data_IF_246597695715
#
_entry.id   IF_246597695715
#
_cell.length_a   1.000
_cell.length_b   1.000
_cell.length_c   1.000
_cell.angle_alpha   90.00
_cell.angle_beta   90.00
_cell.angle_gamma   90.00
#
_symmetry.space_group_name_H-M   'P 1'
#
loop_
_entity.id
_entity.type
_entity.pdbx_description
1 polymer ?
#
# COMPACT_ATOMS: atom_id res chain seq x y z
N UNK A 1 30.57 -1.68 6.84
CA UNK A 1 29.90 -0.36 7.05
C UNK A 1 27.90 -0.74 7.81
N UNK A 2 27.90 -0.70 8.88
CA UNK A 2 26.64 -0.50 9.91
C UNK A 2 25.97 0.64 9.44
N UNK A 3 24.64 -0.05 9.18
CA UNK A 3 22.84 1.17 9.02
C UNK A 3 22.92 1.95 10.41
N UNK A 4 23.05 3.10 10.20
CA UNK A 4 23.20 3.64 11.74
C UNK A 4 21.60 4.14 11.96
N UNK A 5 20.72 3.50 11.69
CA UNK A 5 19.19 3.28 12.02
C UNK A 5 19.03 1.97 12.09
N UNK A 6 17.83 1.32 12.95
CA UNK A 6 17.49 -0.30 12.84
C UNK A 6 16.92 0.04 11.59
N UNK A 7 16.25 -1.28 11.28
CA UNK A 7 15.02 -1.40 10.03
C UNK A 7 13.65 -1.63 10.46
N UNK A 8 13.09 -1.60 9.13
CA UNK A 8 11.41 -2.08 9.56
C UNK A 8 10.92 -2.77 8.68
N UNK A 9 11.09 -4.53 8.42
CA UNK A 9 10.50 -5.30 7.11
C UNK A 9 9.33 -4.89 6.57
N UNK A 10 9.20 -4.07 5.60
CA UNK A 10 8.13 -4.47 4.64
C UNK A 10 7.29 -5.74 3.83
N UNK A 11 6.06 -6.05 4.01
CA UNK A 11 5.98 -6.71 3.10
C UNK A 11 6.60 -6.41 1.70
N UNK A 12 7.32 -7.59 0.89
CA UNK A 12 7.15 -6.81 -0.50
C UNK A 12 6.40 -6.79 -1.73
N UNK A 13 4.96 -7.85 -1.48
CA UNK A 13 4.27 -7.71 -1.97
C UNK A 13 2.55 -7.80 -1.08
N UNK A 14 1.60 -7.88 -1.90
CA UNK A 14 -0.01 -8.03 -1.52
C UNK A 14 -0.48 -9.65 -1.92
N UNK A 15 -0.24 -10.82 -1.18
CA UNK A 15 -0.53 -11.84 -1.93
C UNK A 15 0.12 -12.32 -3.51
N UNK A 16 1.40 -11.87 -3.34
CA UNK A 16 2.39 -12.29 -4.23
C UNK A 16 2.58 -11.41 -5.14
N UNK A 17 1.35 -10.72 -5.24
CA UNK A 17 1.56 -9.19 -6.61
C UNK A 17 2.18 -8.33 -5.30
N UNK A 18 3.82 -7.47 -6.12
CA UNK A 18 4.01 -6.39 -5.68
C UNK A 18 4.49 -5.17 -7.00
N UNK A 19 3.97 -3.81 -7.22
CA UNK A 19 4.35 -2.77 -7.49
C UNK A 19 5.98 -2.94 -7.93
N UNK A 20 6.54 -3.00 -8.67
CA UNK A 20 8.03 -2.64 -9.40
C UNK A 20 8.03 -0.75 -9.48
N UNK A 21 8.60 0.03 -8.68
CA UNK A 21 9.26 1.03 -8.63
C UNK A 21 10.45 1.19 -9.06
N UNK A 22 10.47 1.88 -10.15
CA UNK A 22 12.13 2.35 -10.90
C UNK A 22 12.93 3.06 -10.29
N UNK A 23 14.17 2.35 -10.11
CA UNK A 23 15.30 2.78 -9.65
C UNK A 23 16.07 3.75 -10.79
N UNK A 24 16.82 5.13 -10.39
CA UNK A 24 17.37 5.65 -11.11
C UNK A 24 18.54 6.09 -10.64
N UNK A 25 19.35 6.81 -11.74
CA UNK A 25 20.90 6.87 -11.31
C UNK A 25 21.32 5.55 -10.68
N UNK A 26 21.17 4.59 -11.34
CA UNK A 26 21.57 3.12 -10.26
C UNK A 26 23.18 3.19 -10.82
N UNK A 27 24.18 2.94 -9.75
CA UNK A 27 25.15 2.84 -10.01
C UNK A 27 25.67 1.52 -10.27
N UNK A 28 26.06 1.60 -11.66
CA UNK A 28 26.19 0.18 -12.11
C UNK A 28 27.77 -0.65 -11.71
N UNK A 29 28.63 0.14 -10.98
CA UNK A 29 30.07 -1.04 -10.58
C UNK A 29 30.15 -2.01 -10.15
N UNK A 30 29.12 -1.89 -9.17
CA UNK A 30 28.90 -2.83 -7.68
C UNK A 30 28.41 -3.75 -8.53
N UNK A 31 26.85 -3.75 -9.71
CA UNK A 31 26.23 -4.89 -10.00
C UNK A 31 26.66 -5.15 -10.70
N UNK A 32 27.80 -5.48 -11.74
CA UNK A 32 28.62 -6.13 -12.54
C UNK A 32 29.62 -6.81 -11.86
N UNK A 33 29.98 -6.34 -10.39
CA UNK A 33 30.72 -7.17 -10.10
C UNK A 33 30.37 -8.07 -9.19
N UNK A 34 29.08 -7.93 -8.90
CA UNK A 34 28.32 -9.37 -8.36
C UNK A 34 27.26 -9.85 -8.89
N UNK A 35 26.55 -9.27 -10.30
CA UNK A 35 25.92 -9.81 -10.82
C UNK A 35 25.79 -10.02 -12.60
N UNK A 36 27.61 -10.08 -12.72
CA UNK A 36 27.82 -10.28 -14.17
C UNK A 36 27.59 -10.77 -14.78
N UNK A 37 27.57 -12.36 -14.20
CA UNK A 37 27.33 -13.77 -14.81
C UNK A 37 26.06 -14.13 -14.93
N UNK A 38 25.53 -13.50 -14.04
CA UNK A 38 23.92 -13.91 -14.15
C UNK A 38 23.21 -13.52 -15.24
N UNK A 39 22.09 -14.43 -15.17
CA UNK A 39 21.24 -14.45 -16.81
C UNK A 39 19.60 -14.01 -16.17
N UNK A 40 19.20 -14.31 -14.79
CA UNK A 40 18.09 -14.41 -14.02
C UNK A 40 17.66 -13.12 -13.61
N UNK A 41 16.84 -12.61 -13.29
CA UNK A 41 16.81 -11.66 -12.13
C UNK A 41 17.37 -12.01 -11.02
N UNK A 42 17.49 -11.41 -10.06
CA UNK A 42 17.99 -11.71 -8.63
C UNK A 42 17.02 -10.69 -7.43
N UNK A 43 16.87 -11.17 -6.86
CA UNK A 43 16.23 -10.27 -5.33
C UNK A 43 17.17 -10.33 -4.56
N UNK A 44 17.73 -8.99 -4.30
CA UNK A 44 17.91 -8.23 -3.08
C UNK A 44 17.69 -7.46 -1.83
N UNK A 45 17.82 -7.92 -0.75
CA UNK A 45 16.93 -7.04 0.43
C UNK A 45 18.04 -5.57 0.58
N UNK A 46 17.08 -4.78 0.50
CA UNK A 46 16.94 -2.72 0.02
C UNK A 46 16.17 -1.83 1.28
N UNK A 47 17.56 -1.15 1.80
CA UNK A 47 16.54 -0.34 2.43
C UNK A 47 16.71 1.11 2.14
N UNK A 48 15.29 1.96 2.12
CA UNK A 48 14.93 2.88 1.59
C UNK A 48 15.19 4.15 2.57
N UNK A 49 16.29 4.89 2.24
CA UNK A 49 17.03 6.38 3.06
C UNK A 49 16.75 7.09 2.60
N UNK A 50 15.80 8.22 3.50
CA UNK A 50 15.26 9.23 3.31
C UNK A 50 15.94 10.60 2.81
N UNK A 51 16.11 10.86 1.55
CA UNK A 51 16.91 12.19 0.98
C UNK A 51 16.25 13.62 1.58
N UNK A 52 16.29 14.17 2.70
CA UNK A 52 15.80 15.29 2.82
C UNK A 52 15.64 16.20 1.74
N UNK A 53 16.96 16.22 0.94
CA UNK A 53 17.23 17.52 0.19
C UNK A 53 16.74 17.39 -1.43
N UNK A 54 16.67 16.60 -2.45
CA UNK A 54 16.10 16.03 -3.25
C UNK A 54 14.53 15.65 -3.00
N UNK A 55 13.95 15.13 -1.96
CA UNK A 55 12.77 14.72 -1.73
C UNK A 55 12.59 13.41 -2.05
N UNK A 56 13.37 12.60 -2.34
CA UNK A 56 14.32 11.40 -3.02
C UNK A 56 14.28 10.18 -2.01
N UNK A 57 14.39 8.98 -2.07
CA UNK A 57 14.69 7.86 -1.32
C UNK A 57 16.08 7.44 -1.96
N UNK A 58 17.52 7.27 -0.93
CA UNK A 58 18.67 6.88 -1.94
C UNK A 58 17.93 5.16 -1.38
N UNK A 59 17.65 4.41 -2.46
CA UNK A 59 18.29 2.95 -2.15
C UNK A 59 19.68 2.14 -1.87
N UNK A 60 19.50 1.53 -0.61
CA UNK A 60 20.75 1.11 -0.19
C UNK A 60 20.95 -0.22 -0.08
N UNK A 61 21.71 -1.14 -0.87
CA UNK A 61 21.85 -2.59 -0.41
C UNK A 61 22.50 -2.66 1.12
N UNK A 62 21.88 -3.51 1.62
CA UNK A 62 22.57 -3.72 3.15
C UNK A 62 24.12 -4.54 2.65
N UNK A 63 25.49 -3.86 3.42
CA UNK A 63 26.59 -4.91 3.49
C UNK A 63 27.17 -4.03 2.20
N UNK A 64 26.42 -3.50 1.29
CA UNK A 64 27.22 -3.16 0.11
C UNK A 64 26.78 -1.61 -0.78
N UNK A 65 26.59 -0.86 -0.09
CA UNK A 65 26.39 0.49 -0.25
C UNK A 65 25.11 0.51 -1.20
N UNK A 66 25.31 2.29 -1.86
CA UNK A 66 23.94 2.44 -2.47
C UNK A 66 24.20 1.66 -4.13
N UNK A 67 22.63 1.83 -4.51
CA UNK A 67 22.33 1.19 -5.80
C UNK A 67 22.00 1.99 -6.88
N UNK A 68 20.86 2.87 -5.91
CA UNK A 68 20.49 4.48 -6.38
C UNK A 68 19.70 5.20 -6.33
N UNK A 69 18.34 5.57 -6.97
CA UNK A 69 17.67 6.64 -6.03
C UNK A 69 16.20 6.53 -6.54
N UNK A 70 15.15 6.22 -5.96
CA UNK A 70 13.89 6.48 -5.97
C UNK A 70 13.50 7.97 -5.90
N UNK A 71 12.54 7.88 -7.52
CA UNK A 71 12.11 9.74 -7.20
C UNK A 71 11.33 10.57 -6.67
N UNK A 72 11.16 11.76 -6.23
CA UNK A 72 10.11 12.08 -5.44
C UNK A 72 8.90 12.35 -5.74
N UNK A 73 8.41 11.61 -6.95
CA UNK A 73 6.96 11.39 -7.45
C UNK A 73 6.60 9.94 -6.91
N UNK A 74 7.68 9.13 -7.00
CA UNK A 74 7.00 7.99 -6.74
C UNK A 74 7.14 7.87 -5.33
N UNK A 75 7.84 8.35 -4.21
CA UNK A 75 8.16 8.39 -2.78
C UNK A 75 7.00 9.42 -2.52
N UNK A 76 6.45 9.85 -3.15
CA UNK A 76 4.88 10.78 -2.64
C UNK A 76 3.76 9.97 -3.22
N UNK A 77 3.75 9.17 -3.32
CA UNK A 77 2.88 8.09 -3.65
C UNK A 77 2.63 7.09 -1.91
N UNK A 78 3.52 6.77 -1.59
CA UNK A 78 3.51 5.96 -0.33
C UNK A 78 3.91 6.65 0.93
N UNK A 79 3.08 7.76 0.97
CA UNK A 79 3.03 8.51 2.36
C UNK A 79 3.05 7.36 3.61
N UNK A 80 2.59 6.95 3.86
CA UNK A 80 2.45 5.94 5.54
C UNK A 80 3.96 5.39 5.19
N UNK A 81 4.99 5.19 4.68
CA UNK A 81 5.98 4.97 4.76
C UNK A 81 7.56 6.01 5.18
N UNK A 82 6.72 7.22 5.29
CA UNK A 82 6.95 8.25 6.44
C UNK A 82 6.88 8.18 7.64
N UNK A 83 5.62 7.29 8.18
CA UNK A 83 5.86 6.98 9.58
C UNK A 83 6.28 5.84 9.93
N UNK A 84 7.23 4.89 9.50
CA UNK A 84 8.26 4.38 9.82
C UNK A 84 9.58 5.25 9.86
N UNK A 85 9.96 6.33 9.19
CA UNK A 85 11.01 6.86 9.23
C UNK A 85 11.00 8.37 10.70
N UNK A 86 9.48 8.49 11.02
CA UNK A 86 9.13 9.38 12.10
C UNK A 86 9.79 8.58 12.95
N UNK A 87 9.44 7.25 12.84
CA UNK A 87 10.02 6.05 14.32
C UNK A 87 11.03 5.86 14.24
N UNK A 88 12.34 7.07 13.73
CA UNK A 88 13.57 6.18 13.57
C UNK A 88 14.13 5.00 13.12
N UNK A 89 13.24 4.40 12.02
CA UNK A 89 13.13 3.56 11.56
C UNK A 89 13.86 3.44 9.75
N UNK A 90 14.39 2.68 9.00
CA UNK A 90 14.46 2.19 7.86
C UNK A 90 13.94 1.36 7.23
N UNK A 91 12.94 1.37 6.23
CA UNK A 91 11.58 0.65 5.42
C UNK A 91 12.70 -0.46 4.61
N UNK A 92 13.19 -1.81 5.39
CA UNK A 92 13.47 -2.71 4.05
C UNK A 92 12.60 -3.55 3.35
N UNK A 93 12.88 -3.76 2.08
CA UNK A 93 12.15 -4.74 1.18
C UNK A 93 13.41 -5.18 0.49
N UNK A 94 12.53 -6.00 -1.00
CA UNK A 94 13.29 -6.58 -1.79
C UNK A 94 13.43 -5.52 -3.20
N UNK A 95 15.05 -5.32 -3.67
CA UNK A 95 14.97 -4.85 -5.07
C UNK A 95 14.99 -6.05 -6.07
N UNK A 96 14.15 -6.18 -7.25
CA UNK A 96 14.77 -6.87 -8.27
C UNK A 96 15.95 -6.34 -9.35
N UNK A 97 17.15 -7.01 -9.19
CA UNK A 97 18.38 -6.49 -10.26
C UNK A 97 17.96 -7.60 -11.70
N UNK A 98 17.74 -6.44 -12.78
CA UNK A 98 17.62 -7.30 -14.17
C UNK A 98 18.83 -6.79 -14.90
N UNK A 99 19.76 -7.53 -15.33
CA UNK A 99 20.94 -7.31 -16.61
C UNK A 99 19.26 -6.85 -18.01
N UNK A 100 20.00 -5.24 -18.17
CA UNK A 100 19.19 -4.99 -19.58
C UNK A 100 20.53 -4.98 -20.54
N UNK A 101 20.17 -6.17 -21.69
CA UNK A 101 21.02 -6.65 -22.74
C UNK A 101 21.29 -5.56 -23.68
N UNK A 102 19.83 -4.72 -23.92
CA UNK A 102 20.00 -3.97 -24.62
C UNK A 102 21.11 -2.75 -24.62
N UNK A 103 20.68 -1.87 -23.17
CA UNK A 103 21.18 -1.10 -22.54
C UNK A 103 22.17 -1.75 -22.05
N UNK A 104 23.26 -2.33 -22.06
CA UNK A 104 24.15 -3.00 -22.01
C UNK A 104 24.54 -2.20 -20.12
N UNK A 105 23.39 -2.52 -19.02
CA UNK A 105 23.57 -2.11 -18.30
C UNK A 105 22.30 -2.77 -17.01
N UNK A 106 22.26 -2.84 -15.54
CA UNK A 106 21.48 -3.42 -15.00
C UNK A 106 20.60 -2.16 -14.71
N UNK A 107 18.76 -2.97 -14.78
CA UNK A 107 17.60 -2.22 -14.59
C UNK A 107 17.44 -2.40 -12.97
N UNK A 108 17.19 -1.58 -12.29
CA UNK A 108 16.51 -2.24 -10.87
C UNK A 108 15.41 -1.51 -10.53
N UNK A 109 14.26 -2.49 -10.09
CA UNK A 109 13.13 -2.07 -9.75
C UNK A 109 12.93 -2.34 -8.04
N UNK A 110 12.18 -1.37 -6.89
CA UNK A 110 12.17 -1.93 -5.69
C UNK A 110 10.94 -2.25 -5.22
N UNK A 111 10.40 -3.47 -4.96
CA UNK A 111 9.12 -4.48 -4.97
C UNK A 111 8.94 -3.86 -3.50
N UNK A 112 7.70 -3.02 -4.08
CA UNK A 112 6.80 -2.29 -2.89
C UNK A 112 5.09 -2.65 -2.93
N UNK A 113 4.60 -3.62 -1.98
CA UNK A 113 3.00 -3.54 -1.77
C UNK A 113 2.26 -2.36 -2.31
N UNK A 114 1.20 -2.44 -2.70
CA UNK A 114 0.47 -0.79 -3.21
C UNK A 114 0.57 0.10 -2.32
N UNK A 115 0.14 1.17 -2.54
CA UNK A 115 0.50 2.48 -1.55
C UNK A 115 -0.24 2.13 -0.49
N UNK A 116 -1.09 2.20 -0.25
CA UNK A 116 -2.15 1.85 0.67
C UNK A 116 -2.12 1.17 1.85
N UNK A 117 -1.64 -0.28 1.06
CA UNK A 117 -1.49 -1.46 1.95
C UNK A 117 0.49 -2.05 2.70
N UNK A 118 1.14 -1.04 2.02
CA UNK A 118 2.37 -0.97 2.10
C UNK A 118 2.91 -1.21 4.06
N UNK A 119 1.86 -0.31 4.73
CA UNK A 119 2.46 -0.21 5.83
C UNK A 119 1.44 -0.47 6.80
N UNK A 120 1.55 -1.39 8.12
CA UNK A 120 0.33 -2.43 8.81
C UNK A 120 -0.24 -1.16 9.68
N UNK A 121 -1.73 -0.56 9.94
CA UNK A 121 -1.74 0.25 10.74
C UNK A 121 -1.92 0.16 12.17
N UNK A 122 -2.00 -0.85 12.77
CA UNK A 122 -1.41 -1.29 13.97
C UNK A 122 -0.14 -1.83 14.12
N UNK A 123 0.53 -2.19 15.09
CA UNK A 123 1.74 -2.69 15.53
C UNK A 123 1.36 -4.44 15.95
N UNK A 124 2.90 -4.98 15.50
CA UNK A 124 2.59 -6.41 15.96
C UNK A 124 2.64 -6.78 17.79
N UNK A 125 3.49 -5.78 17.95
CA UNK A 125 3.47 -6.23 19.61
C UNK A 125 4.70 -6.72 20.12
N UNK A 126 5.66 -6.49 20.96
CA UNK A 126 6.34 -6.84 21.44
C UNK A 126 6.53 -8.17 21.87
N UNK A 127 7.59 -9.06 20.99
CA UNK A 127 8.20 -10.57 21.18
C UNK A 127 7.04 -11.05 20.07
N UNK A 128 6.00 -10.68 19.33
CA UNK A 128 5.72 -11.64 18.96
C UNK A 128 6.46 -12.06 17.65
N UNK A 129 5.41 -13.54 16.59
CA UNK A 129 6.41 -13.77 16.20
C UNK A 129 5.74 -13.52 15.07
N UNK A 130 5.87 -12.87 13.58
CA UNK A 130 5.42 -12.33 12.08
C UNK A 130 5.65 -13.41 11.12
N UNK A 131 4.48 -13.76 10.69
CA UNK A 131 4.74 -14.85 9.93
C UNK A 131 5.31 -14.37 8.59
N UNK A 132 5.95 -14.87 7.55
CA UNK A 132 6.76 -14.14 6.49
C UNK A 132 5.02 -14.04 5.86
N UNK A 133 5.67 -12.91 4.34
CA UNK A 133 4.63 -13.14 3.54
C UNK A 133 4.51 -13.71 2.34
N UNK A 134 3.23 -14.40 1.79
CA UNK A 134 3.22 -15.07 0.61
C UNK A 134 1.99 -15.35 -0.10
N UNK A 135 0.87 -16.60 -0.19
CA UNK A 135 -0.03 -17.01 0.02
C UNK A 135 -1.25 -16.16 1.08
N UNK A 136 -2.20 -16.15 -0.02
CA UNK A 136 -3.41 -15.86 0.84
C UNK A 136 -4.65 -16.92 1.25
N UNK A 137 -4.75 -16.61 2.57
CA UNK A 137 -5.57 -17.36 2.89
C UNK A 137 -6.82 -16.57 3.44
N UNK A 138 -8.23 -17.13 3.24
CA UNK A 138 -9.06 -16.43 3.53
C UNK A 138 -9.51 -16.53 4.78
N UNK A 139 -10.27 -15.54 5.54
CA UNK A 139 -10.37 -14.93 6.62
C UNK A 139 -12.40 -15.07 6.49
N UNK A 140 -13.02 -16.16 7.15
CA UNK A 140 -14.34 -16.30 7.31
C UNK A 140 -14.82 -14.89 8.68
N UNK A 141 -14.74 -13.82 7.62
CA UNK A 141 -15.29 -12.61 9.02
C UNK A 141 -16.88 -13.18 9.21
N UNK A 142 -18.04 -13.73 8.88
CA UNK A 142 -19.35 -14.09 9.25
C UNK A 142 -18.89 -14.72 10.43
N UNK A 143 -18.33 -15.43 10.73
CA UNK A 143 -17.91 -15.88 12.21
C UNK A 143 -17.13 -14.82 13.65
N UNK A 144 -16.68 -13.77 13.00
CA UNK A 144 -16.14 -13.19 13.89
C UNK A 144 -17.27 -11.91 14.70
N UNK A 145 -16.76 -11.04 15.10
CA UNK A 145 -17.44 -9.78 15.97
C UNK A 145 -17.47 -8.47 15.42
N UNK A 146 -17.09 -8.55 14.54
CA UNK A 146 -17.22 -7.51 13.48
C UNK A 146 -17.89 -7.46 12.53
N UNK A 147 -18.91 -5.93 13.07
CA UNK A 147 -20.42 -5.70 11.80
C UNK A 147 -19.25 -5.05 10.28
N UNK A 148 -20.77 -5.49 9.50
CA UNK A 148 -19.90 -4.88 7.76
C UNK A 148 -19.68 -3.57 7.84
N UNK A 149 -20.25 -2.66 8.83
CA UNK A 149 -20.09 -1.04 8.54
C UNK A 149 -18.00 -1.28 9.62
N UNK A 150 -18.27 -1.73 10.40
CA UNK A 150 -16.91 -2.21 10.89
C UNK A 150 -15.59 -2.39 10.43
N UNK A 151 -15.68 -3.69 9.44
CA UNK A 151 -14.85 -4.05 8.61
C UNK A 151 -14.46 -3.15 7.29
N UNK A 152 -15.71 -2.87 7.01
CA UNK A 152 -15.42 -1.54 5.78
C UNK A 152 -14.43 -0.03 6.25
N UNK A 153 -14.54 -0.11 7.58
CA UNK A 153 -13.79 1.23 8.02
C UNK A 153 -12.50 1.00 8.15
N UNK A 154 -11.81 -0.85 8.11
CA UNK A 154 -10.61 -1.34 8.02
C UNK A 154 -9.88 -1.29 7.09
N UNK A 155 -10.64 -1.22 5.62
CA UNK A 155 -10.47 -1.38 4.04
C UNK A 155 -10.23 0.31 4.17
N UNK A 156 -9.49 0.55 2.34
CA UNK A 156 -8.15 -0.74 2.47
C UNK A 156 -7.01 -0.19 3.27
N UNK A 157 -6.79 -1.48 3.61
CA UNK A 157 -5.53 -1.44 4.18
C UNK A 157 -4.82 -2.72 5.18
N UNK A 158 -3.48 -2.55 5.41
CA UNK A 158 -2.66 -3.52 5.98
C UNK A 158 -3.27 -3.65 7.38
N UNK A 159 -3.16 -4.78 7.89
CA UNK A 159 -3.49 -5.23 9.67
C UNK A 159 -2.31 -5.88 10.29
N UNK A 160 -1.57 -6.06 11.52
CA UNK A 160 -1.10 -7.29 12.12
C UNK A 160 -2.71 -7.57 12.76
N UNK A 161 -2.73 -9.31 12.73
CA UNK A 161 -3.76 -9.96 13.15
C UNK A 161 -3.17 -11.05 14.19
N UNK A 162 -3.60 -11.43 15.17
CA UNK A 162 -3.30 -13.08 15.94
C UNK A 162 -3.43 -13.63 15.26
N UNK A 163 -3.04 -15.10 15.35
CA UNK A 163 -3.35 -16.17 15.01
C UNK A 163 -3.80 -17.69 16.19
N UNK A 164 -4.12 -18.12 16.43
CA UNK A 164 -4.22 -19.43 17.41
C UNK A 164 -5.05 -20.22 17.21
N UNK A 165 -4.59 -21.42 17.25
CA UNK A 165 -5.56 -22.72 17.19
C UNK A 165 -6.53 -23.17 18.50
N UNK A 166 -7.61 -23.27 17.92
CA UNK A 166 -8.62 -23.38 18.80
C UNK A 166 -9.64 -24.97 18.89
N UNK A 167 -8.33 -25.49 19.29
CA UNK A 167 -8.77 -27.58 19.16
C UNK A 167 -7.76 -27.65 17.95
N UNK A 168 -8.30 -28.70 17.68
CA UNK A 168 -7.98 -28.98 16.11
C UNK A 168 -8.82 -28.70 15.30
N UNK A 169 -9.76 -27.80 15.03
CA UNK A 169 -10.97 -27.92 14.23
C UNK A 169 -10.70 -26.21 13.76
N UNK A 170 -10.08 -25.59 13.94
CA UNK A 170 -9.97 -24.23 14.03
C UNK A 170 -8.89 -23.66 13.92
N UNK A 171 -8.71 -22.71 13.10
CA UNK A 171 -8.12 -21.28 13.58
C UNK A 171 -8.14 -20.11 13.49
N UNK A 172 -8.63 -19.41 14.53
CA UNK A 172 -8.80 -18.38 15.01
C UNK A 172 -8.09 -17.32 14.91
N UNK A 173 -8.45 -16.27 14.15
CA UNK A 173 -7.74 -14.75 13.60
C UNK A 173 -8.74 -13.45 14.64
N UNK A 174 -7.66 -12.82 15.39
CA UNK A 174 -7.82 -11.59 16.15
C UNK A 174 -7.22 -10.32 16.05
N UNK A 175 -7.73 -9.31 15.70
CA UNK A 175 -7.67 -7.93 15.79
C UNK A 175 -7.56 -7.52 17.38
N UNK A 176 -6.85 -7.09 17.36
CA UNK A 176 -6.49 -6.62 18.98
C UNK A 176 -7.15 -7.80 19.62
N UNK A 177 -8.11 -7.41 20.98
CA UNK A 177 -8.62 -8.03 21.97
C UNK A 177 -10.02 -9.43 21.41
N UNK A 178 -10.47 -8.47 20.15
CA UNK A 178 -11.64 -9.04 19.33
C UNK A 178 -11.42 -10.44 18.65
N UNK A 179 -11.86 -10.92 17.92
CA UNK A 179 -12.34 -11.97 17.07
C UNK A 179 -12.44 -11.54 16.04
N UNK A 180 -11.82 -11.33 15.01
CA UNK A 180 -12.18 -11.14 13.71
C UNK A 180 -12.85 -12.37 13.11
N UNK A 181 -12.63 -13.66 13.10
CA UNK A 181 -13.01 -14.45 12.18
C UNK A 181 -12.39 -15.73 12.74
N UNK A 182 -12.58 -16.61 11.80
CA UNK A 182 -11.52 -17.83 11.69
C UNK A 182 -10.97 -18.12 10.67
N UNK A 183 -9.96 -19.09 9.77
CA UNK A 183 -9.32 -19.07 8.38
C UNK A 183 -10.80 -20.12 8.07
N UNK A 184 -10.76 -19.63 6.87
CA UNK A 184 -11.67 -20.40 5.64
C UNK A 184 -11.01 -22.23 5.77
N UNK A 185 -12.54 -23.09 6.02
CA UNK A 185 -11.86 -24.41 5.37
C UNK A 185 -11.09 -25.02 4.68
N UNK A 186 -11.13 -23.89 3.15
CA UNK A 186 -10.17 -24.49 2.10
C UNK A 186 -8.78 -24.39 2.71
N UNK A 187 -8.12 -22.68 3.56
CA UNK A 187 -7.08 -22.73 3.90
C UNK A 187 -6.53 -23.90 5.12
N UNK A 188 -8.08 -23.80 6.28
CA UNK A 188 -6.88 -24.28 7.85
C UNK A 188 -6.04 -25.10 7.64
N UNK A 189 -5.72 -26.38 6.87
CA UNK A 189 -5.38 -27.60 7.19
C UNK A 189 -4.06 -26.84 7.26
N UNK A 190 -3.42 -25.87 5.97
CA UNK A 190 -2.16 -25.51 5.44
C UNK A 190 -1.82 -24.59 6.49
N UNK A 191 -2.96 -23.48 7.14
CA UNK A 191 -2.24 -22.77 7.76
C UNK A 191 -2.15 -23.19 9.39
N UNK A 192 -2.72 -24.30 9.44
CA UNK A 192 -2.68 -24.70 11.18
C UNK A 192 -1.28 -25.73 10.66
N UNK A 193 -0.87 -26.01 9.89
CA UNK A 193 0.35 -26.44 9.36
C UNK A 193 1.30 -25.59 9.89
N UNK A 194 1.58 -24.61 9.40
CA UNK A 194 1.96 -23.17 9.30
C UNK A 194 2.66 -22.83 10.76
N UNK A 195 1.42 -23.28 11.48
CA UNK A 195 1.08 -22.52 13.30
C UNK A 195 1.99 -23.62 13.97
N UNK A 196 1.83 -25.20 13.86
CA UNK A 196 2.55 -26.17 14.64
C UNK A 196 4.16 -26.03 14.05
N UNK A 197 4.43 -25.84 12.75
CA UNK A 197 5.89 -25.30 12.60
C UNK A 197 6.72 -24.39 12.72
N UNK A 198 6.19 -23.42 13.26
CA UNK A 198 6.40 -21.80 13.57
C UNK A 198 7.06 -22.30 15.17
N UNK A 199 8.36 -21.80 15.47
CA UNK A 199 8.40 -21.39 17.05
C UNK A 199 7.95 -20.92 17.82
N UNK A 200 7.24 -21.36 18.94
CA UNK A 200 6.60 -21.13 20.21
C UNK A 200 7.06 -19.92 20.04
N UNK A 201 6.60 -18.37 20.03
CA UNK A 201 7.21 -17.20 20.69
C UNK A 201 7.43 -17.06 22.40
N UNK A 202 8.61 -16.83 23.18
CA UNK A 202 8.63 -16.66 24.58
C UNK A 202 7.29 -15.29 25.25
N UNK A 203 6.68 -15.76 25.46
CA UNK A 203 5.22 -14.78 25.91
C UNK A 203 4.90 -13.95 25.02
N UNK A 204 4.98 -14.23 23.37
CA UNK A 204 4.57 -13.56 22.28
C UNK A 204 3.18 -14.37 21.74
N UNK A 205 2.55 -13.61 20.98
CA UNK A 205 1.72 -14.31 19.85
C UNK A 205 2.26 -14.61 18.52
N UNK A 206 2.31 -15.84 18.02
CA UNK A 206 2.02 -16.02 16.27
C UNK A 206 0.91 -14.77 15.59
N UNK A 207 1.59 -13.66 14.81
CA UNK A 207 0.90 -12.86 13.83
C UNK A 207 1.23 -13.15 12.41
N UNK A 208 0.27 -12.78 11.73
CA UNK A 208 0.27 -12.52 10.14
C UNK A 208 -0.07 -11.08 9.65
N UNK A 209 0.23 -10.75 8.71
CA UNK A 209 -0.07 -9.60 7.65
C UNK A 209 -1.68 -10.22 7.45
N UNK A 210 -2.69 -9.12 7.69
CA UNK A 210 -4.17 -9.35 6.92
C UNK A 210 -4.12 -8.11 6.39
N UNK A 211 -4.63 -8.07 4.97
CA UNK A 211 -4.85 -7.02 4.11
C UNK A 211 -6.74 -6.97 3.71
N UNK A 212 -7.57 -6.16 4.12
CA UNK A 212 -8.49 -5.62 3.84
C UNK A 212 -8.55 -4.84 2.49
N UNK A 213 -9.25 -5.56 1.45
CA UNK A 213 -9.67 -5.26 0.43
C UNK A 213 -10.84 -5.41 -0.66
N UNK A 214 -11.89 -4.39 -0.71
CA UNK A 214 -12.76 -5.05 -1.64
C UNK A 214 -14.08 -5.48 -0.84
N UNK A 215 -14.11 -5.57 -0.08
CA UNK A 215 -15.05 -6.20 1.18
C UNK A 215 -14.40 -7.68 1.70
N UNK A 216 -13.30 -8.20 1.24
CA UNK A 216 -12.39 -9.18 1.31
C UNK A 216 -11.48 -9.18 2.78
N UNK A 217 -11.15 -9.74 3.65
CA UNK A 217 -10.22 -10.03 4.46
C UNK A 217 -9.23 -11.19 4.27
N UNK A 218 -8.02 -10.95 4.45
CA UNK A 218 -7.21 -11.99 3.83
C UNK A 218 -6.28 -12.30 4.42
N UNK A 219 -4.98 -13.00 5.14
CA UNK A 219 -4.13 -13.33 5.79
C UNK A 219 -2.81 -13.45 4.33
N UNK A 220 -1.71 -12.98 4.54
CA UNK A 220 -0.87 -13.27 3.34
C UNK A 220 0.48 -13.34 4.65
N UNK A 221 -0.01 -15.43 4.08
CA UNK A 221 1.31 -16.10 4.93
C UNK A 221 1.98 -16.85 3.84
N UNK A 222 3.32 -17.06 4.59
CA UNK A 222 4.00 -18.34 4.22
C UNK A 222 4.38 -18.86 5.22
N UNK A 223 5.46 -20.47 4.93
CA UNK A 223 6.06 -21.40 5.91
C UNK A 223 7.07 -20.43 6.83
N UNK A 224 7.11 -20.98 7.83
CA UNK A 224 8.18 -20.40 8.60
C UNK A 224 9.60 -20.05 7.73
N UNK A 225 10.02 -21.57 7.27
CA UNK A 225 11.40 -21.59 7.03
C UNK A 225 11.34 -21.16 5.64
N UNK A 226 10.38 -20.49 5.16
CA UNK A 226 10.50 -19.22 3.63
C UNK A 226 11.30 -18.18 4.25
N UNK A 227 11.31 -17.89 4.84
CA UNK A 227 11.68 -16.12 5.84
C UNK A 227 13.24 -16.50 5.36
N UNK A 228 13.28 -15.87 3.78
CA UNK A 228 14.96 -15.69 3.76
C UNK A 228 16.28 -14.93 4.75
N UNK A 229 15.66 -14.33 5.74
CA UNK A 229 16.32 -13.73 6.83
C UNK A 229 15.01 -13.74 7.95
N UNK A 230 15.94 -14.11 9.10
CA UNK A 230 15.14 -13.79 10.42
C UNK A 230 14.74 -12.53 10.92
N UNK A 231 15.43 -11.67 9.87
CA UNK A 231 15.03 -10.18 9.74
C UNK A 231 13.38 -9.83 10.07
N UNK A 232 12.90 -10.38 8.88
CA UNK A 232 11.56 -10.28 8.28
C UNK A 232 10.60 -11.15 9.47
N UNK A 233 11.01 -12.12 10.04
CA UNK A 233 10.16 -12.62 10.97
C UNK A 233 9.89 -11.81 12.69
N UNK A 234 10.24 -10.63 12.92
CA UNK A 234 10.75 -9.09 13.92
C UNK A 234 9.89 -8.48 13.28
N UNK A 235 9.26 -7.50 12.91
CA UNK A 235 8.61 -6.11 13.04
C UNK A 235 8.35 -5.28 14.08
N UNK A 236 9.37 -3.93 14.26
CA UNK A 236 9.45 -2.71 15.65
C UNK A 236 8.11 -2.48 15.48
N UNK A 237 8.05 -1.75 16.58
CA UNK A 237 6.48 -1.36 16.56
C UNK A 237 7.46 0.28 16.07
N UNK A 238 6.09 0.33 15.39
CA UNK A 238 5.97 2.34 14.88
C UNK A 238 5.46 3.02 16.60
N UNK A 239 6.35 4.00 16.40
CA UNK A 239 6.07 4.90 17.90
C UNK A 239 4.77 5.74 17.13
N UNK A 240 4.86 6.42 15.87
CA UNK A 240 3.80 6.97 15.44
C UNK A 240 2.62 6.35 14.86
N UNK A 241 1.33 7.02 15.30
CA UNK A 241 0.21 5.92 14.19
C UNK A 241 0.26 6.28 12.94
N UNK A 242 -0.32 5.44 12.58
CA UNK A 242 -1.03 5.51 10.61
C UNK A 242 -1.24 7.43 10.89
N UNK A 243 -0.93 7.83 9.79
CA UNK A 243 -1.95 9.20 9.90
C UNK A 243 -3.56 8.59 9.37
N UNK A 244 -4.22 8.99 10.41
CA UNK A 244 -5.56 8.60 10.32
C UNK A 244 -6.33 8.82 9.21
N UNK A 245 -6.90 7.53 9.01
CA UNK A 245 -7.94 8.70 7.40
C UNK A 245 -8.51 9.00 7.92
N UNK A 246 -8.59 10.12 8.67
CA UNK A 246 -9.28 11.63 9.27
C UNK A 246 -9.49 12.02 7.48
N UNK A 247 -10.37 11.92 7.08
CA UNK A 247 -11.05 12.64 5.68
C UNK A 247 -10.04 13.21 5.36
N UNK A 248 -9.87 13.35 4.01
CA UNK A 248 -9.02 13.37 2.84
C UNK A 248 -9.41 15.01 2.88
N UNK A 249 -10.32 15.07 3.50
CA UNK A 249 -11.61 17.19 3.60
C UNK A 249 -11.91 16.72 4.05
N UNK A 250 -12.04 17.61 5.21
CA UNK A 250 -13.57 17.73 6.01
C UNK A 250 -14.54 19.12 5.23
N UNK A 251 -15.44 18.52 5.03
CA UNK A 251 -17.01 19.51 4.42
C UNK A 251 -17.42 19.56 5.25
N UNK A 252 -17.59 21.11 5.80
CA UNK A 252 -18.47 22.10 6.51
C UNK A 252 -19.64 22.69 5.91
N UNK A 253 -20.80 22.44 5.78
CA UNK A 253 -21.95 22.65 5.27
C UNK A 253 -22.75 24.39 6.36
N UNK A 254 -23.18 25.69 5.98
CA UNK A 254 -23.40 26.45 6.67
C UNK A 254 -24.58 26.75 6.64
N UNK A 255 -25.82 26.92 7.52
CA UNK A 255 -26.64 27.18 7.52
C UNK A 255 -27.55 27.80 6.18
N UNK A 256 -27.08 29.05 5.57
CA UNK A 256 -27.25 29.58 4.40
C UNK A 256 -27.13 28.60 3.08
N UNK A 257 -26.40 27.16 3.20
CA UNK A 257 -26.54 26.67 2.05
C UNK A 257 -25.24 26.25 1.59
N UNK A 258 -24.30 27.48 2.05
CA UNK A 258 -22.89 27.06 1.60
C UNK A 258 -21.97 26.12 1.88
N UNK A 259 -20.89 25.69 1.04
CA UNK A 259 -19.96 24.67 2.14
C UNK A 259 -18.45 25.55 2.01
N UNK A 260 -18.23 24.70 2.99
CA UNK A 260 -16.25 24.57 2.95
C UNK A 260 -15.73 23.61 3.29
N UNK A 261 -14.31 23.23 2.77
CA UNK A 261 -13.65 22.16 2.40
C UNK A 261 -12.22 22.55 2.91
N UNK A 262 -12.18 21.42 4.03
CA UNK A 262 -10.25 21.48 4.77
C UNK A 262 -9.83 20.26 4.34
N UNK A 263 -8.26 21.06 4.01
CA UNK A 263 -7.56 19.82 3.34
C UNK A 263 -6.29 20.39 3.84
N UNK A 264 -5.57 19.39 4.39
CA UNK A 264 -4.43 19.63 4.95
C UNK A 264 -3.32 20.51 3.86
N UNK A 265 -2.52 21.00 4.23
CA UNK A 265 -1.84 22.27 3.23
C UNK A 265 -0.81 21.38 2.50
N UNK A 266 -0.03 20.23 2.81
CA UNK A 266 0.76 19.33 2.08
C UNK A 266 -0.01 18.91 0.38
N UNK A 267 -1.76 18.65 0.75
CA UNK A 267 -2.42 18.00 -0.36
C UNK A 267 -2.59 19.22 -1.59
N UNK A 268 -3.19 20.25 -0.86
CA UNK A 268 -3.59 21.66 -1.14
C UNK A 268 -2.83 21.79 -2.93
N UNK A 269 -3.74 21.40 -4.01
CA UNK A 269 -3.20 21.98 -5.13
C UNK A 269 -2.60 23.35 -5.24
N UNK A 270 -1.63 23.37 -5.41
CA UNK A 270 -1.39 24.87 -6.18
C UNK A 270 -1.75 25.83 -6.98
N UNK A 271 -2.17 26.61 -6.75
CA UNK A 271 -3.13 26.95 -8.08
C UNK A 271 -1.94 27.91 -9.08
N UNK A 272 -2.84 26.68 -10.57
CA UNK A 272 -1.31 27.38 -11.12
C UNK A 272 -2.16 28.37 -12.11
N UNK A 273 -1.45 29.22 -11.94
CA UNK A 273 -2.12 30.80 -12.62
C UNK A 273 -2.11 30.47 -13.79
N UNK A 274 -3.49 30.50 -14.42
CA UNK A 274 -4.02 30.87 -15.93
C UNK A 274 -2.78 31.58 -16.49
N UNK A 275 -1.59 31.36 -16.88
CA UNK A 275 -1.26 32.30 -17.98
C UNK A 275 -1.96 33.38 -18.93
N UNK A 276 -2.62 34.23 -18.08
CA UNK A 276 -3.58 35.42 -18.94
C UNK A 276 -2.18 36.32 -19.21
N UNK A 277 -2.16 36.72 -20.63
CA UNK A 277 -1.81 37.53 -21.44
C UNK A 277 -2.05 39.32 -20.31
N UNK A 278 -1.26 40.02 -20.13
CA UNK A 278 -1.60 40.90 -19.32
C UNK A 278 -1.64 42.42 -20.33
N UNK A 279 -2.11 42.31 -21.72
CA UNK A 279 -2.41 42.72 -22.45
C UNK A 279 -3.91 43.27 -22.46
N UNK A 280 -4.03 44.11 -21.10
CA UNK A 280 -5.85 45.06 -21.43
C UNK A 280 -6.36 44.77 -19.99
N UNK A 281 -5.99 44.28 -19.06
CA UNK A 281 -6.56 43.99 -17.98
C UNK A 281 -6.44 45.62 -17.05
N UNK A 282 -7.36 46.20 -17.08
CA UNK A 282 -7.95 47.38 -16.21
C UNK A 282 -7.90 46.89 -14.97
N UNK A 283 -7.19 47.65 -14.24
CA UNK A 283 -7.02 47.61 -12.34
C UNK A 283 -8.59 47.30 -11.98
N UNK A 284 -9.09 46.20 -11.60
CA UNK A 284 -10.00 46.29 -10.60
C UNK A 284 -10.45 47.03 -9.44
N UNK A 285 -11.46 48.10 -9.38
CA UNK A 285 -11.19 48.82 -8.18
C UNK A 285 -11.28 48.40 -6.63
N UNK A 286 -10.57 48.61 -5.95
CA UNK A 286 -10.58 48.52 -4.34
C UNK A 286 -12.08 48.80 -4.17
N UNK A 287 -12.72 48.06 -3.84
CA UNK A 287 -14.01 48.22 -2.60
C UNK A 287 -13.25 47.72 -1.47
N UNK A 288 -13.51 49.26 -0.99
CA UNK A 288 -13.58 49.98 0.40
C UNK A 288 -14.72 49.33 1.51
N UNK A 289 -14.30 48.48 2.38
CA UNK A 289 -15.25 48.05 2.97
C UNK A 289 -15.52 48.59 4.13
N UNK A 290 -16.31 49.55 3.69
CA UNK A 290 -17.64 49.84 4.33
C UNK A 290 -19.20 50.73 3.98
N UNK A 291 -20.05 50.34 4.50
CA UNK A 291 -21.38 50.86 4.16
C UNK A 291 -22.17 49.79 3.73
N UNK A 292 -23.34 49.30 4.20
CA UNK A 292 -24.22 48.36 4.49
C UNK A 292 -25.07 49.35 3.88
N UNK A 293 -26.00 48.97 2.61
CA UNK A 293 -27.50 49.08 2.50
C UNK A 293 -27.72 48.49 1.59
N UNK A 294 -29.32 47.97 2.12
CA UNK A 294 -29.93 46.81 1.25
C UNK A 294 -30.40 47.28 0.37
N UNK A 295 -30.56 46.22 -0.96
CA UNK A 295 -31.18 46.25 -2.21
C UNK A 295 -31.77 45.03 -2.90
N UNK A 296 -32.44 44.83 -2.82
CA UNK A 296 -32.95 43.14 -3.68
C UNK A 296 -32.57 43.31 -4.69
N UNK A 297 -32.10 42.34 -5.40
CA UNK A 297 -31.80 41.79 -6.52
C UNK A 297 -32.65 40.51 -7.11
N UNK A 298 -33.82 40.77 -8.11
CA UNK A 298 -34.39 39.54 -8.92
C UNK A 298 -33.24 38.72 -9.89
N UNK A 299 -33.63 37.78 -9.65
CA UNK A 299 -32.63 36.43 -10.88
C UNK A 299 -33.56 35.96 -11.79
N UNK A 300 -33.63 36.54 -13.00
CA UNK A 300 -34.48 35.79 -13.91
C UNK A 300 -34.12 34.35 -14.41
N UNK A 301 -35.44 33.08 -14.45
CA UNK A 301 -35.10 31.85 -14.79
C UNK A 301 -34.52 31.71 -16.35
N UNK A 302 -33.73 30.65 -16.19
CA UNK A 302 -33.00 30.65 -17.65
C UNK A 302 -33.36 28.86 -17.10
N UNK A 303 -34.27 28.25 -18.26
CA UNK A 303 -33.84 26.87 -17.79
C UNK A 303 -33.02 26.33 -19.50
N UNK A 304 -32.12 25.68 -19.48
CA UNK A 304 -31.91 24.78 -20.55
C UNK A 304 -31.53 23.15 -20.09
N UNK A 305 -32.42 22.65 -20.82
CA UNK A 305 -32.56 21.23 -20.49
C UNK A 305 -31.22 20.77 -21.37
N UNK A 306 -30.62 19.51 -20.66
CA UNK A 306 -29.95 18.86 -21.22
C UNK A 306 -30.19 16.97 -21.21
N UNK A 307 -30.56 16.93 -22.09
CA UNK A 307 -30.82 15.23 -22.65
C UNK A 307 -29.56 14.45 -22.66
N UNK A 308 -29.63 12.96 -22.11
CA UNK A 308 -28.74 11.80 -21.81
C UNK A 308 -28.17 11.46 -23.22
N UNK A 309 -27.15 11.27 -24.01
CA UNK A 309 -26.72 10.38 -24.53
C UNK A 309 -26.75 8.74 -24.55
N UNK A 310 -27.34 8.65 -25.13
CA UNK A 310 -27.63 7.11 -25.63
C UNK A 310 -26.43 5.55 -25.73
N UNK A 311 -26.51 4.94 -24.95
CA UNK A 311 -25.61 3.46 -25.03
C UNK A 311 -25.55 2.63 -26.61
N UNK A 312 -24.72 2.69 -27.23
CA UNK A 312 -24.35 1.68 -28.24
C UNK A 312 -23.40 0.86 -27.53
N UNK A 313 -23.60 -0.64 -27.86
CA UNK A 313 -23.23 -1.64 -27.23
C UNK A 313 -22.07 -2.20 -27.97
N UNK A 314 -20.65 -1.62 -27.43
CA UNK A 314 -19.75 -2.65 -27.49
C UNK A 314 -19.50 -3.06 -27.03
N UNK A 315 -19.41 -4.40 -27.03
CA UNK A 315 -18.87 -6.16 -26.50
C UNK A 315 -17.38 -5.63 -25.88
N UNK A 316 -17.17 -4.94 -24.60
CA UNK A 316 -16.00 -4.83 -23.78
C UNK A 316 -16.28 -5.91 -22.95
N UNK A 317 -15.57 -6.65 -23.07
CA UNK A 317 -15.01 -7.74 -21.68
C UNK A 317 -14.40 -7.22 -20.54
N UNK A 318 -15.10 -7.37 -19.36
CA UNK A 318 -14.34 -6.61 -17.98
C UNK A 318 -13.12 -7.92 -17.90
N UNK A 319 -11.56 -7.35 -17.64
CA UNK A 319 -10.24 -7.82 -17.31
C UNK A 319 -10.92 -9.06 -16.47
N UNK A 320 -12.38 -9.10 -15.66
CA UNK A 320 -12.29 -10.36 -14.83
C UNK A 320 -13.04 -11.43 -16.01
N UNK A 321 -14.18 -11.19 -16.88
CA UNK A 321 -14.43 -11.61 -18.16
C UNK A 321 -13.15 -12.54 -19.18
N UNK A 322 -12.34 -11.96 -18.98
CA UNK A 322 -11.00 -12.62 -19.72
C UNK A 322 -9.93 -12.94 -19.20
N UNK A 323 -10.13 -13.14 -17.91
CA UNK A 323 -9.34 -13.87 -17.26
C UNK A 323 -9.94 -15.38 -16.37
N UNK A 324 -11.25 -15.45 -16.67
CA UNK A 324 -11.84 -16.51 -16.99
C UNK A 324 -12.22 -17.18 -18.40
N UNK A 325 -12.39 -16.85 -19.46
CA UNK A 325 -12.13 -16.90 -20.64
C UNK A 325 -10.95 -17.34 -20.65
N UNK A 326 -9.66 -16.98 -20.30
CA UNK A 326 -8.16 -17.60 -20.18
C UNK A 326 -8.21 -19.07 -19.74
N UNK A 327 -8.94 -18.65 -18.74
CA UNK A 327 -8.71 -20.31 -17.69
C UNK A 327 -9.58 -21.46 -18.65
N UNK A 328 -10.91 -21.00 -18.92
CA UNK A 328 -11.77 -21.92 -19.53
C UNK A 328 -11.02 -22.48 -21.26
N UNK A 329 -10.31 -21.49 -21.97
CA UNK A 329 -9.43 -22.55 -22.81
C UNK A 329 -8.31 -23.40 -22.67
N UNK A 330 -7.51 -22.85 -21.58
CA UNK A 330 -6.55 -23.67 -21.04
C UNK A 330 -7.01 -25.11 -20.72
N UNK A 331 -8.20 -25.67 -19.84
CA UNK A 331 -8.75 -26.30 -19.61
C UNK A 331 -9.33 -27.32 -20.41
N UNK A 332 -9.45 -26.67 -21.73
CA UNK A 332 -10.29 -27.10 -23.10
C UNK A 332 -8.50 -28.29 -23.98
N UNK A 333 -7.76 -27.42 -23.11
CA UNK A 333 -6.11 -28.32 -24.31
C UNK A 333 -5.76 -29.74 -23.13
N UNK A 334 -6.04 -29.85 -22.49
CA UNK A 334 -5.69 -31.24 -21.54
C UNK A 334 -6.85 -32.26 -21.61
N UNK A 335 -7.62 -32.31 -22.88
CA UNK A 335 -8.39 -33.96 -23.00
C UNK A 335 -8.44 -34.29 -24.74
N UNK A 336 -7.41 -35.26 -24.91
CA UNK A 336 -8.07 -36.25 -26.19
C UNK A 336 -6.99 -37.53 -25.79
N UNK A 337 -7.64 -38.64 -26.02
CA UNK A 337 -7.38 -39.82 -25.17
C UNK A 337 -5.60 -40.45 -25.40
#
# INVERSE_FOLDING_TARGET
MELSLPVYPLAPSTWGAGEEVTVVDVVQSPLFAEFGGTRHTSYVPVVLEPNAVEESWRVRRLGHGIVGEISQFDRARYVDLERIHKSQLLPVTLAAVKFDAEQGKFAVDVILPPPQLAVPRNNAGLHSLVLPSGDMAIIDTERGEFSAEQLASLAPGQWFVGLQTAGDADVVVTLGERVLGCVSAADLDDVRAMLLDAPSPDNGCVVARAFFLDGMAALDIADYSDAADPMWLHVPDLTHSSPDGGKQFETVQFPDGSWAVTVDRSRAAVPTRPRTNTQGAEPAPLVDIDVVEDEEASILAETATAEPPSSDDGDYLTEVQKARRRRSQDAGRHRKP
#
